data_IF_072008452630
#
_entry.id   IF_072008452630
#
_cell.length_a   1.000
_cell.length_b   1.000
_cell.length_c   1.000
_cell.angle_alpha   90.00
_cell.angle_beta   90.00
_cell.angle_gamma   90.00
#
_symmetry.space_group_name_H-M   'P 1'
#
loop_
_entity.id
_entity.type
_entity.pdbx_description
1 polymer ?
#
# COMPACT_ATOMS: atom_id res chain seq x y z
N UNK A 1 -1.82 -11.35 -5.23
CA UNK A 1 -3.18 -10.80 -4.20
C UNK A 1 -3.40 -10.43 -2.81
N UNK A 2 -3.22 -9.35 -2.90
CA UNK A 2 -2.73 -8.34 -1.76
C UNK A 2 -4.13 -8.26 -1.05
N UNK A 3 -4.47 -8.95 -0.22
CA UNK A 3 -5.42 -8.66 0.67
C UNK A 3 -6.10 -7.46 1.84
N UNK A 4 -5.97 -6.28 0.78
CA UNK A 4 -6.54 -4.68 1.81
C UNK A 4 -7.77 -4.66 2.34
N UNK A 5 -8.81 -5.49 2.54
CA UNK A 5 -9.88 -5.49 3.28
C UNK A 5 -10.06 -4.79 4.54
N UNK A 6 -8.92 -4.66 5.15
CA UNK A 6 -8.97 -4.14 6.47
C UNK A 6 -8.86 -2.55 6.75
N UNK A 7 -8.33 -1.87 5.59
CA UNK A 7 -7.81 -0.46 5.17
C UNK A 7 -9.19 0.41 5.66
N UNK A 8 -9.87 0.16 5.57
CA UNK A 8 -11.43 1.22 4.77
C UNK A 8 -12.17 1.30 6.28
N UNK A 9 -11.98 0.42 7.47
CA UNK A 9 -12.55 0.83 8.39
C UNK A 9 -12.07 2.04 9.39
N UNK A 10 -11.07 2.17 9.53
CA UNK A 10 -10.04 3.41 10.07
C UNK A 10 -10.77 4.82 9.79
N UNK A 11 -10.92 5.02 8.22
CA UNK A 11 -10.93 6.34 7.98
C UNK A 11 -12.25 6.74 7.39
N UNK A 12 -13.64 6.10 7.66
CA UNK A 12 -15.01 6.34 7.51
C UNK A 12 -15.34 7.52 8.20
N UNK A 13 -14.54 8.35 8.84
CA UNK A 13 -14.86 9.45 9.83
C UNK A 13 -14.66 10.73 9.16
N UNK A 14 -13.59 10.96 8.48
CA UNK A 14 -12.59 12.35 7.80
C UNK A 14 -13.09 12.68 6.51
N UNK A 15 -13.74 13.75 6.22
CA UNK A 15 -13.89 14.61 4.51
C UNK A 15 -12.52 15.06 5.22
N UNK A 16 -10.89 14.60 4.94
CA UNK A 16 -10.37 15.70 4.80
C UNK A 16 -8.60 15.15 4.47
N UNK A 17 -7.78 15.44 3.60
CA UNK A 17 -6.60 14.86 3.21
C UNK A 17 -6.29 14.01 4.10
N UNK A 18 -5.38 13.09 3.76
CA UNK A 18 -4.32 11.76 4.80
C UNK A 18 -2.72 12.57 4.46
N UNK A 19 -2.31 12.88 5.29
CA UNK A 19 -1.11 13.18 5.52
C UNK A 19 -0.09 11.87 5.46
N UNK A 20 0.56 12.13 4.89
CA UNK A 20 1.88 11.41 4.57
C UNK A 20 2.28 10.43 5.78
N UNK A 21 2.72 11.61 6.82
CA UNK A 21 3.53 10.80 8.37
C UNK A 21 2.10 10.30 8.93
N UNK A 22 0.83 10.69 8.40
CA UNK A 22 -0.07 9.75 10.06
C UNK A 22 -0.35 8.93 9.43
N UNK A 23 0.08 8.20 7.51
CA UNK A 23 -0.02 7.12 7.19
C UNK A 23 1.02 5.88 7.41
N UNK A 24 1.99 6.53 7.13
CA UNK A 24 3.32 6.19 7.30
C UNK A 24 3.60 5.36 9.15
N UNK A 25 3.20 6.51 10.35
CA UNK A 25 2.69 6.36 11.29
C UNK A 25 1.47 5.19 11.41
N UNK A 26 0.02 5.26 10.89
CA UNK A 26 -0.54 4.45 10.89
C UNK A 26 -0.57 2.67 10.04
N UNK A 27 0.49 2.85 9.82
CA UNK A 27 1.11 1.41 8.47
C UNK A 27 2.42 1.02 9.06
N UNK A 28 3.20 1.34 9.78
CA UNK A 28 4.47 1.10 10.32
C UNK A 28 4.46 -0.25 11.51
N UNK A 29 3.57 -0.50 11.92
CA UNK A 29 3.60 -2.33 12.06
C UNK A 29 2.93 -3.15 10.99
N UNK A 30 2.46 -2.75 9.52
CA UNK A 30 1.94 -3.63 8.74
C UNK A 30 3.09 -3.66 7.41
N UNK A 31 3.33 -5.29 7.31
CA UNK A 31 4.29 -5.49 6.54
C UNK A 31 3.96 -6.33 5.77
N UNK A 32 4.00 -6.01 3.88
CA UNK A 32 4.02 -6.31 2.84
C UNK A 32 4.62 -8.12 2.62
N UNK A 33 3.81 -8.65 2.16
CA UNK A 33 4.74 -10.25 1.76
C UNK A 33 4.78 -10.20 0.10
N UNK A 34 5.73 -9.84 -0.63
CA UNK A 34 6.12 -9.63 -1.91
C UNK A 34 6.41 -10.71 -2.25
N UNK A 35 6.81 -11.33 -3.76
CA UNK A 35 7.46 -12.08 -4.35
C UNK A 35 8.65 -12.21 -3.95
N UNK A 36 9.89 -11.36 -4.06
CA UNK A 36 11.17 -11.34 -3.59
C UNK A 36 11.38 -11.06 -2.08
N UNK A 37 10.47 -11.01 -1.46
CA UNK A 37 10.84 -10.73 0.24
C UNK A 37 9.33 -10.33 1.26
N UNK A 38 9.87 -9.27 2.31
CA UNK A 38 9.14 -8.54 2.80
C UNK A 38 9.14 -7.66 3.09
N UNK A 39 8.43 -6.37 2.74
CA UNK A 39 9.05 -4.57 3.16
C UNK A 39 7.22 -4.40 4.16
N UNK A 40 7.94 -3.02 4.93
CA UNK A 40 7.10 -2.53 5.52
C UNK A 40 6.25 -1.31 4.76
N UNK A 41 4.96 -1.49 5.05
CA UNK A 41 4.08 -0.52 3.94
C UNK A 41 4.24 0.83 4.73
N UNK A 42 5.07 1.36 5.84
CA UNK A 42 5.01 2.51 6.37
C UNK A 42 6.23 3.39 5.75
N UNK A 43 7.38 2.16 5.91
CA UNK A 43 8.41 2.63 4.92
C UNK A 43 8.04 2.91 3.28
N UNK A 44 7.17 2.21 2.85
CA UNK A 44 6.54 2.41 1.42
C UNK A 44 6.04 3.61 1.04
N UNK A 45 5.24 3.72 2.32
CA UNK A 45 4.27 5.20 2.60
C UNK A 45 5.40 6.47 2.21
N UNK A 46 6.62 5.85 2.88
CA UNK A 46 7.25 7.44 3.09
C UNK A 46 8.27 7.49 1.90
N UNK A 47 8.64 6.54 1.14
CA UNK A 47 8.71 7.43 -0.40
C UNK A 47 8.31 7.24 -1.35
N UNK A 48 6.84 7.64 -0.86
CA UNK A 48 5.78 8.67 -1.80
C UNK A 48 6.11 10.03 -1.66
N UNK A 49 6.39 10.18 -3.32
CA UNK A 49 6.78 11.84 -3.29
C UNK A 49 5.48 12.81 -2.71
N UNK A 50 4.05 12.41 -3.13
CA UNK A 50 2.88 13.04 -2.40
C UNK A 50 3.09 13.63 -0.93
N UNK A 51 2.92 14.41 0.15
CA UNK A 51 3.08 14.69 1.28
C UNK A 51 1.53 14.58 1.57
N UNK A 52 0.17 14.64 0.69
CA UNK A 52 -1.00 14.27 1.49
C UNK A 52 -2.19 14.03 0.15
N UNK A 53 -2.64 12.95 0.17
CA UNK A 53 -3.88 12.32 -0.60
C UNK A 53 -4.98 12.91 -0.08
N UNK A 54 -5.75 12.82 -1.66
CA UNK A 54 -7.24 13.31 -1.02
C UNK A 54 -8.09 11.87 -0.84
N UNK A 55 -7.76 10.92 -1.12
CA UNK A 55 -8.11 9.73 -0.86
C UNK A 55 -7.54 8.51 -0.73
N UNK A 56 -7.84 7.78 -0.16
CA UNK A 56 -6.96 6.34 -0.20
C UNK A 56 -6.99 5.51 -1.64
N UNK A 57 -7.30 5.82 -2.57
CA UNK A 57 -7.31 5.52 -3.85
C UNK A 57 -5.57 5.88 -4.37
N UNK A 58 -5.15 7.42 -4.23
CA UNK A 58 -4.22 7.93 -4.15
C UNK A 58 -3.25 7.48 -3.67
N UNK A 59 -3.57 7.14 -2.27
CA UNK A 59 -2.69 6.18 -1.65
C UNK A 59 -1.62 5.16 -1.93
N UNK A 60 -3.03 4.45 -2.51
CA UNK A 60 -2.20 3.16 -3.50
C UNK A 60 -2.06 3.39 -5.10
N UNK A 61 -2.56 4.15 -5.42
CA UNK A 61 -1.46 5.06 -6.64
C UNK A 61 -0.10 5.27 -6.62
N UNK A 62 -0.23 5.94 -5.23
CA UNK A 62 1.49 6.31 -4.61
C UNK A 62 2.17 4.98 -4.72
N UNK A 63 1.53 4.45 -4.03
CA UNK A 63 2.19 2.83 -3.76
C UNK A 63 2.56 2.18 -4.87
N UNK A 64 2.22 2.05 -5.80
CA UNK A 64 2.10 1.39 -6.66
C UNK A 64 3.38 2.43 -7.89
N UNK A 65 3.97 3.52 -7.75
CA UNK A 65 4.63 3.80 -7.87
C UNK A 65 6.19 3.56 -7.47
N UNK A 66 6.34 3.34 -5.97
CA UNK A 66 7.23 2.99 -5.45
C UNK A 66 7.74 1.60 -4.89
N UNK A 67 6.85 0.52 -5.59
CA UNK A 67 6.86 -1.10 -5.14
C UNK A 67 7.42 -1.58 -6.76
N UNK A 68 8.72 -2.30 -5.98
CA UNK A 68 9.34 -2.90 -7.05
C UNK A 68 8.57 -3.40 -8.11
N UNK A 69 9.25 -3.47 -9.34
CA UNK A 69 8.12 -3.85 -10.44
C UNK A 69 7.91 -5.84 -10.33
N UNK A 70 9.29 -6.20 -10.09
CA UNK A 70 9.37 -7.70 -8.97
C UNK A 70 8.56 -7.85 -8.38
N UNK A 71 8.42 -7.06 -7.04
CA UNK A 71 7.52 -7.43 -6.06
C UNK A 71 6.02 -7.65 -6.44
N UNK A 72 5.50 -6.81 -7.62
CA UNK A 72 4.38 -7.51 -8.32
C UNK A 72 4.05 -8.45 -8.89
N UNK A 73 4.02 -9.73 -8.66
CA UNK A 73 4.07 -10.84 -8.93
C UNK A 73 3.45 -10.93 -10.99
N UNK A 74 4.51 -11.72 -11.54
CA UNK A 74 3.75 -11.48 -13.02
C UNK A 74 2.38 -11.68 -13.25
N UNK A 75 1.64 -10.70 -14.33
CA UNK A 75 0.33 -10.52 -14.65
C UNK A 75 -0.36 -11.48 -14.84
N UNK A 76 0.47 -12.81 -14.99
CA UNK A 76 -0.32 -14.47 -15.17
C UNK A 76 -0.51 -15.45 -13.90
N UNK A 77 -0.23 -14.78 -13.17
CA UNK A 77 0.02 -15.73 -12.02
C UNK A 77 -1.18 -16.46 -11.29
N UNK A 78 -2.13 -16.58 -12.51
CA UNK A 78 -3.41 -17.27 -11.85
C UNK A 78 -3.39 -19.17 -12.20
N UNK A 79 -3.20 -19.68 -11.54
CA UNK A 79 -3.52 -21.15 -11.20
C UNK A 79 -2.31 -22.35 -12.28
N UNK A 80 -1.40 -22.68 -11.45
CA UNK A 80 -0.58 -23.72 -11.64
C UNK A 80 -2.15 -24.72 -10.82
N UNK A 81 -2.95 -25.38 -11.42
CA UNK A 81 -2.99 -26.49 -10.76
C UNK A 81 -3.26 -27.99 -12.25
N UNK A 82 -3.17 -28.84 -11.24
CA UNK A 82 -2.46 -30.01 -12.10
C UNK A 82 -2.97 -30.73 -13.06
#
# INVERSE_FOLDING_TARGET
>A
MIKTHGLVLRWHGQRGQIDRASAVAAFSDVTLLLADGEENLGDLIAEIDSETFDAVDDLETGLHNVLPREAIGEPYQSEGDA
#
